data_IF_240266683030
#
_entry.id   IF_240266683030
#
_cell.length_a   1.000
_cell.length_b   1.000
_cell.length_c   1.000
_cell.angle_alpha   90.00
_cell.angle_beta   90.00
_cell.angle_gamma   90.00
#
_symmetry.space_group_name_H-M   'P 1'
#
loop_
_entity.id
_entity.type
_entity.pdbx_description
1 polymer ?
#
# COMPACT_ATOMS: atom_id res chain seq x y z
N UNK A 1 -3.81 -9.08 12.02
CA UNK A 1 -5.09 -8.08 11.57
C UNK A 1 -5.64 -8.50 10.33
N UNK A 2 -7.00 -9.07 9.50
CA UNK A 2 -7.43 -9.34 7.95
C UNK A 2 -7.08 -8.51 7.16
N UNK A 3 -6.76 -6.86 7.48
CA UNK A 3 -6.63 -5.97 6.23
C UNK A 3 -4.70 -6.39 5.57
N UNK A 4 -3.75 -7.29 6.48
CA UNK A 4 -2.33 -7.51 6.54
C UNK A 4 -2.50 -9.03 5.94
N UNK A 5 -3.38 -9.55 7.21
CA UNK A 5 -3.36 -11.28 6.13
C UNK A 5 -3.94 -10.86 4.44
N UNK A 6 -4.75 -10.40 4.09
CA UNK A 6 -5.22 -9.76 2.71
C UNK A 6 -3.86 -9.18 2.04
N UNK A 7 -3.72 -8.24 2.10
CA UNK A 7 -2.22 -7.95 1.72
C UNK A 7 -1.19 -8.72 1.16
N UNK A 8 -0.60 -9.74 2.26
CA UNK A 8 0.40 -10.47 1.84
C UNK A 8 -0.03 -11.64 1.18
N UNK A 9 -1.48 -11.72 0.94
CA UNK A 9 -2.08 -12.34 -0.18
C UNK A 9 -2.36 -11.66 -1.73
N UNK A 10 -2.26 -10.22 -1.19
CA UNK A 10 -2.21 -9.45 -2.60
C UNK A 10 -0.77 -9.38 -3.26
N UNK A 11 0.26 -9.66 -2.26
CA UNK A 11 2.00 -9.26 -2.35
C UNK A 11 1.84 -10.65 -3.33
N UNK A 12 1.46 -11.85 -2.87
CA UNK A 12 2.07 -13.14 -3.47
C UNK A 12 1.11 -13.29 -4.42
N UNK A 13 0.36 -12.99 -5.03
CA UNK A 13 -0.75 -13.24 -6.34
C UNK A 13 -0.33 -11.82 -6.95
N UNK A 14 0.19 -10.22 -6.70
CA UNK A 14 0.92 -9.71 -7.83
C UNK A 14 2.62 -9.12 -7.10
N UNK A 15 3.51 -9.67 -7.33
CA UNK A 15 4.70 -8.88 -6.83
C UNK A 15 4.54 -7.36 -7.14
N UNK A 16 4.95 -6.71 -6.30
CA UNK A 16 5.67 -5.28 -6.14
C UNK A 16 6.52 -5.27 -7.34
N UNK A 17 7.28 -4.14 -8.37
CA UNK A 17 7.83 -3.84 -9.03
C UNK A 17 9.36 -3.76 -8.37
N UNK A 18 10.27 -4.23 -9.30
CA UNK A 18 11.48 -4.05 -9.09
C UNK A 18 11.81 -2.15 -9.61
N UNK A 19 12.49 -1.53 -8.39
CA UNK A 19 13.35 -0.21 -8.57
C UNK A 19 14.57 -0.62 -8.74
N UNK A 20 15.24 0.12 -10.02
CA UNK A 20 17.07 0.19 -9.47
C UNK A 20 17.52 -1.28 -9.08
N UNK A 21 17.50 -2.63 -9.13
CA UNK A 21 17.63 -3.87 -9.09
C UNK A 21 17.07 -4.05 -7.19
N UNK A 22 16.72 -3.04 -6.90
CA UNK A 22 16.19 -3.92 -5.46
C UNK A 22 14.48 -3.67 -5.55
N UNK A 23 13.87 -4.34 -4.76
CA UNK A 23 12.03 -4.98 -4.79
C UNK A 23 11.62 -4.22 -3.87
N UNK A 24 10.45 -3.35 -4.26
CA UNK A 24 10.07 -2.17 -3.38
C UNK A 24 9.44 -3.21 -1.73
N UNK A 25 9.86 -3.26 -0.58
CA UNK A 25 9.75 -4.26 0.81
C UNK A 25 8.46 -3.38 0.90
N UNK A 26 7.15 -4.06 1.06
CA UNK A 26 6.00 -3.36 1.59
C UNK A 26 5.54 -4.03 3.44
N UNK A 27 5.38 -3.39 4.23
CA UNK A 27 5.78 -3.84 5.60
C UNK A 27 4.33 -4.14 5.76
N UNK A 28 3.59 -3.27 6.17
CA UNK A 28 2.31 -3.40 6.35
C UNK A 28 1.08 -2.27 5.70
N UNK A 29 -0.30 -2.47 6.25
CA UNK A 29 -1.02 -1.34 6.13
C UNK A 29 -1.92 -1.56 7.35
N UNK A 30 -2.41 -0.06 7.46
CA UNK A 30 -3.42 -0.17 8.31
C UNK A 30 -4.82 1.17 7.73
N UNK A 31 -5.65 1.13 8.66
CA UNK A 31 -6.71 1.76 8.10
C UNK A 31 -6.47 3.38 8.92
N UNK A 32 -6.11 4.18 8.49
CA UNK A 32 -6.19 5.68 9.48
C UNK A 32 -7.47 6.16 9.74
N UNK A 33 -8.17 6.39 8.28
CA UNK A 33 -9.79 6.66 8.60
C UNK A 33 -10.53 6.21 8.42
N UNK A 34 -11.97 5.81 8.73
CA UNK A 34 -13.12 5.31 8.29
C UNK A 34 -14.14 5.90 7.65
N UNK A 35 -14.20 7.28 7.66
CA UNK A 35 -14.88 8.18 6.74
C UNK A 35 -14.39 9.33 5.85
N UNK A 36 -13.59 9.75 4.60
CA UNK A 36 -13.81 8.27 3.39
C UNK A 36 -12.78 7.18 4.62
N UNK A 37 -12.97 6.42 4.16
CA UNK A 37 -12.42 5.06 4.11
C UNK A 37 -10.57 5.25 3.51
N UNK A 38 -9.87 5.07 4.58
CA UNK A 38 -8.48 5.99 4.38
C UNK A 38 -7.44 4.94 5.11
N UNK A 39 -6.56 4.36 3.70
CA UNK A 39 -5.41 3.25 4.44
C UNK A 39 -4.11 3.99 4.20
N UNK A 40 -3.40 3.53 5.18
CA UNK A 40 -1.61 3.99 5.03
C UNK A 40 -1.01 2.57 4.60
N UNK A 41 -0.11 2.73 3.48
CA UNK A 41 0.41 1.41 3.06
C UNK A 41 2.15 1.95 3.70
N UNK A 42 2.74 1.06 4.20
CA UNK A 42 4.18 1.68 4.70
C UNK A 42 5.34 0.46 3.88
N UNK A 43 6.52 1.50 3.19
CA UNK A 43 6.80 0.50 2.38
C UNK A 43 8.35 0.97 2.10
N UNK A 44 9.52 0.19 2.19
CA UNK A 44 10.91 1.03 2.15
C UNK A 44 11.16 1.59 0.84
N UNK A 45 10.54 2.27 -0.13
CA UNK A 45 10.38 3.01 -1.85
C UNK A 45 9.03 3.44 -1.59
N UNK A 46 8.57 4.39 -0.62
CA UNK A 46 7.28 4.49 -1.35
C UNK A 46 6.99 5.41 -2.32
N UNK A 47 7.67 6.50 -2.50
CA UNK A 47 8.06 7.19 -3.74
C UNK A 47 8.21 6.69 -5.02
N UNK A 48 8.39 5.74 -5.08
CA UNK A 48 8.95 4.68 -6.20
C UNK A 48 8.09 3.43 -6.35
N UNK A 49 7.13 3.67 -5.96
CA UNK A 49 5.54 2.75 -5.92
C UNK A 49 5.11 3.17 -6.99
N UNK A 50 4.51 2.30 -8.36
CA UNK A 50 4.49 2.88 -9.20
C UNK A 50 2.49 3.10 -8.88
N UNK A 51 1.82 3.89 -9.26
CA UNK A 51 0.37 4.57 -9.42
C UNK A 51 -0.42 3.10 -9.96
N UNK A 52 0.43 2.40 -10.83
CA UNK A 52 -0.23 1.09 -11.21
C UNK A 52 -0.57 0.10 -10.03
N UNK A 53 0.10 0.02 -8.90
CA UNK A 53 0.40 -0.99 -8.06
C UNK A 53 -0.74 -0.27 -6.69
N UNK A 54 -0.26 1.47 -6.78
CA UNK A 54 -1.27 1.45 -5.86
C UNK A 54 -3.07 1.64 -6.16
N UNK A 55 -3.19 1.64 -7.40
CA UNK A 55 -4.28 1.31 -7.95
C UNK A 55 -4.70 -0.20 -7.88
N UNK A 56 -3.88 -0.62 -8.08
CA UNK A 56 -4.14 -2.62 -8.04
C UNK A 56 -4.39 -2.73 -6.36
N UNK A 57 -3.87 -2.51 -5.54
CA UNK A 57 -4.11 -2.45 -4.01
C UNK A 57 -5.49 -1.99 -3.52
N UNK A 58 -5.30 -0.81 -4.08
CA UNK A 58 -6.84 0.21 -3.93
C UNK A 58 -7.98 -0.59 -4.25
N UNK A 59 -8.38 -1.00 -5.45
CA UNK A 59 -9.38 -2.05 -6.14
C UNK A 59 -8.96 -3.06 -5.45
N UNK A 60 -7.80 -4.08 -5.19
CA UNK A 60 -8.55 -5.13 -4.87
C UNK A 60 -9.17 -4.94 -3.15
N UNK A 61 -8.81 -3.70 -2.43
CA UNK A 61 -9.31 -3.23 -0.92
C UNK A 61 -11.19 -3.67 -1.41
N UNK A 62 -11.24 -2.16 -2.53
CA UNK A 62 -12.46 -2.14 -2.94
C UNK A 62 -13.30 -3.68 -2.96
N UNK A 63 -12.94 -4.62 -3.85
CA UNK A 63 -13.51 -5.90 -4.00
C UNK A 63 -13.88 -6.90 -2.78
N UNK A 64 -12.53 -6.70 -1.84
CA UNK A 64 -12.34 -7.49 -0.74
C UNK A 64 -13.10 -7.49 0.69
N UNK A 65 -13.25 -6.02 0.86
CA UNK A 65 -14.23 -5.42 1.98
C UNK A 65 -15.12 -4.50 1.73
N UNK A 66 -15.73 -4.45 0.22
CA UNK A 66 -17.19 -4.07 -0.22
C UNK A 66 -16.78 -2.19 -0.14
N UNK A 67 -15.83 -1.72 -0.63
CA UNK A 67 -15.81 -0.38 -0.86
C UNK A 67 -16.52 0.17 -1.88
N UNK A 68 -17.43 -0.51 -2.60
CA UNK A 68 -17.81 0.00 -4.07
C UNK A 68 -18.17 1.41 -4.05
N UNK A 69 -19.18 2.00 -3.48
CA UNK A 69 -19.85 2.80 -3.18
C UNK A 69 -19.57 4.16 -2.70
N UNK A 70 -18.10 4.18 -1.90
CA UNK A 70 -17.77 5.18 -1.77
C UNK A 70 -16.18 5.47 -1.75
N UNK A 71 -15.52 6.75 -2.02
CA UNK A 71 -14.15 6.61 -2.42
C UNK A 71 -13.32 6.21 -1.29
N UNK A 72 -12.46 5.34 -1.87
CA UNK A 72 -11.53 5.17 -1.09
C UNK A 72 -10.10 5.67 -1.10
N UNK A 73 -9.45 5.74 -0.25
CA UNK A 73 -8.25 7.07 -0.21
C UNK A 73 -6.79 5.80 0.21
N UNK A 74 -5.53 5.95 -0.37
CA UNK A 74 -4.57 5.09 -0.69
C UNK A 74 -3.46 5.70 -0.71
N UNK A 75 -2.73 6.13 0.80
CA UNK A 75 -1.27 6.96 0.93
C UNK A 75 -0.33 5.94 1.29
N UNK A 76 0.78 6.18 0.49
CA UNK A 76 1.48 5.49 0.56
C UNK A 76 2.51 6.11 1.43
N UNK A 77 3.48 5.32 2.72
CA UNK A 77 4.35 5.72 3.43
C UNK A 77 5.36 5.52 2.90
N UNK A 78 6.84 5.82 3.09
CA UNK A 78 7.60 5.47 3.38
C UNK A 78 8.32 5.60 5.01
N UNK A 79 9.51 5.16 5.10
CA UNK A 79 10.04 5.32 6.71
C UNK A 79 10.86 6.60 6.49
N UNK A 80 11.11 6.79 7.95
CA UNK A 80 12.18 8.41 7.60
C UNK A 80 13.20 7.81 7.04
N UNK A 81 14.58 8.32 6.58
CA UNK A 81 15.21 8.20 6.52
C UNK A 81 16.41 8.68 7.40
N UNK A 82 16.75 7.93 8.26
CA UNK A 82 17.72 9.15 9.49
C UNK A 82 18.73 9.69 9.00
N UNK A 83 19.09 9.35 7.76
CA UNK A 83 20.43 9.96 7.00
C UNK A 83 20.13 10.99 5.70
N UNK A 84 18.74 11.26 5.74
CA UNK A 84 18.21 12.28 4.43
C UNK A 84 18.71 13.81 4.65
N UNK A 85 19.22 14.02 5.49
CA UNK A 85 19.46 15.66 6.06
C UNK A 85 20.77 15.98 6.06
N UNK A 86 21.95 14.79 5.57
CA UNK A 86 23.20 15.34 5.43
C UNK A 86 23.66 15.67 3.78
#
# INVERSE_FOLDING_TARGET
SRLNRWLEGALEANPPPMVKGRRIKIRYMTQARTRPPTFALFASQAERLPDSYTRYLANGLRKAFGFGGVPLRLHVRGGENPFASE
#
